data_IF_248636159504
#
_entry.id   IF_248636159504
#
_cell.length_a   1.000
_cell.length_b   1.000
_cell.length_c   1.000
_cell.angle_alpha   90.00
_cell.angle_beta   90.00
_cell.angle_gamma   90.00
#
_symmetry.space_group_name_H-M   'P 1'
#
loop_
_entity.id
_entity.type
_entity.pdbx_description
1 polymer ?
2 non-polymer ?
3 non-polymer ?
4 non-polymer ?
5 water ?
#
# COMPACT_ATOMS: atom_id res chain seq x y z
N UNK A 3 10.74 -25.39 14.53
CA UNK A 3 11.77 -24.50 13.99
C UNK A 3 11.71 -24.51 12.45
N UNK A 4 10.70 -23.84 11.88
CA UNK A 4 10.54 -23.91 10.40
C UNK A 4 11.71 -23.41 9.59
N UNK A 5 12.43 -22.40 10.08
CA UNK A 5 13.44 -21.70 9.28
C UNK A 5 14.86 -22.25 9.47
N UNK A 6 15.01 -23.47 9.98
CA UNK A 6 16.34 -24.04 10.16
C UNK A 6 17.00 -24.21 8.80
N UNK A 7 18.28 -23.86 8.73
CA UNK A 7 19.03 -23.88 7.50
C UNK A 7 18.92 -22.61 6.67
N UNK A 8 17.96 -21.73 6.98
CA UNK A 8 17.78 -20.49 6.24
C UNK A 8 18.50 -19.35 6.95
N UNK A 9 19.19 -18.53 6.15
CA UNK A 9 20.02 -17.43 6.62
C UNK A 9 19.33 -16.10 6.33
N UNK A 10 19.36 -15.19 7.31
CA UNK A 10 18.68 -13.90 7.22
C UNK A 10 19.67 -12.82 7.68
N UNK A 11 19.88 -11.82 6.82
CA UNK A 11 20.65 -10.64 7.16
C UNK A 11 19.68 -9.53 7.54
N UNK A 12 19.86 -9.00 8.75
CA UNK A 12 19.00 -7.94 9.28
C UNK A 12 19.86 -6.69 9.30
N UNK A 13 19.49 -5.70 8.50
CA UNK A 13 20.19 -4.43 8.38
C UNK A 13 19.30 -3.36 9.03
N UNK A 14 19.68 -2.94 10.23
CA UNK A 14 18.85 -2.05 11.04
C UNK A 14 19.77 -1.40 12.06
N UNK A 15 19.67 -0.08 12.21
CA UNK A 15 20.56 0.66 13.10
C UNK A 15 19.98 0.88 14.49
N UNK A 16 18.66 0.71 14.67
CA UNK A 16 18.02 0.94 15.97
C UNK A 16 17.97 -0.36 16.77
N UNK A 17 18.40 -0.30 18.03
CA UNK A 17 18.70 -1.50 18.79
C UNK A 17 17.44 -2.30 19.15
N UNK A 18 16.35 -1.62 19.54
CA UNK A 18 15.17 -2.32 20.03
C UNK A 18 14.58 -3.20 18.92
N UNK A 19 14.36 -2.61 17.74
CA UNK A 19 13.73 -3.36 16.66
C UNK A 19 14.68 -4.42 16.09
N UNK A 20 15.98 -4.12 16.03
CA UNK A 20 16.93 -5.13 15.57
C UNK A 20 16.95 -6.34 16.49
N UNK A 21 17.00 -6.09 17.80
CA UNK A 21 16.96 -7.19 18.76
C UNK A 21 15.64 -7.94 18.67
N UNK A 22 14.54 -7.21 18.43
CA UNK A 22 13.24 -7.85 18.29
C UNK A 22 13.21 -8.82 17.11
N UNK A 23 13.67 -8.35 15.95
CA UNK A 23 13.71 -9.20 14.78
C UNK A 23 14.68 -10.36 14.97
N UNK A 24 15.85 -10.09 15.57
CA UNK A 24 16.83 -11.14 15.78
C UNK A 24 16.28 -12.24 16.67
N UNK A 25 15.62 -11.86 17.77
CA UNK A 25 15.02 -12.83 18.68
C UNK A 25 13.92 -13.62 17.98
N UNK A 26 13.06 -12.93 17.23
CA UNK A 26 11.92 -13.60 16.61
C UNK A 26 12.37 -14.56 15.53
N UNK A 27 13.31 -14.15 14.66
CA UNK A 27 13.81 -15.05 13.63
C UNK A 27 14.58 -16.22 14.25
N UNK A 28 15.37 -15.96 15.31
CA UNK A 28 16.17 -17.01 15.91
C UNK A 28 15.30 -18.04 16.62
N UNK A 29 14.20 -17.59 17.22
CA UNK A 29 13.28 -18.53 17.85
C UNK A 29 12.65 -19.46 16.82
N UNK A 30 12.44 -18.98 15.61
CA UNK A 30 11.91 -19.79 14.51
C UNK A 30 12.97 -20.64 13.81
N UNK A 31 14.23 -20.58 14.26
CA UNK A 31 15.28 -21.46 13.79
C UNK A 31 16.25 -20.85 12.80
N UNK A 32 16.06 -19.61 12.40
CA UNK A 32 16.91 -19.01 11.37
C UNK A 32 18.25 -18.60 11.95
N UNK A 33 19.28 -18.67 11.10
CA UNK A 33 20.60 -18.12 11.39
C UNK A 33 20.58 -16.65 10.99
N UNK A 34 20.72 -15.77 11.97
CA UNK A 34 20.62 -14.33 11.77
C UNK A 34 21.98 -13.67 11.83
N UNK A 35 22.22 -12.78 10.88
CA UNK A 35 23.42 -11.95 10.84
C UNK A 35 22.97 -10.50 10.92
N UNK A 36 23.60 -9.74 11.81
CA UNK A 36 23.18 -8.38 12.14
C UNK A 36 24.15 -7.38 11.53
N UNK A 37 23.58 -6.35 10.87
CA UNK A 37 24.34 -5.27 10.26
C UNK A 37 23.85 -3.94 10.81
N UNK A 38 24.78 -3.09 11.23
CA UNK A 38 24.41 -1.79 11.76
C UNK A 38 23.98 -0.82 10.65
N UNK A 39 24.59 -0.91 9.47
CA UNK A 39 24.31 0.04 8.40
C UNK A 39 24.65 -0.61 7.06
N UNK A 40 24.63 0.19 5.99
CA UNK A 40 24.85 -0.35 4.65
C UNK A 40 26.27 -0.85 4.42
N UNK A 41 27.25 -0.10 4.92
CA UNK A 41 28.65 -0.50 4.74
C UNK A 41 28.91 -1.81 5.47
N UNK A 42 28.47 -1.88 6.72
CA UNK A 42 28.59 -3.09 7.51
C UNK A 42 27.88 -4.25 6.83
N UNK A 43 26.74 -3.97 6.18
CA UNK A 43 26.03 -5.00 5.45
C UNK A 43 26.85 -5.52 4.27
N UNK A 44 27.50 -4.63 3.52
CA UNK A 44 28.30 -5.08 2.37
C UNK A 44 29.50 -5.90 2.83
N UNK A 45 30.17 -5.45 3.89
CA UNK A 45 31.30 -6.21 4.43
C UNK A 45 30.86 -7.59 4.91
N UNK A 46 29.70 -7.67 5.56
CA UNK A 46 29.18 -8.97 5.97
C UNK A 46 28.77 -9.82 4.77
N UNK A 47 28.28 -9.19 3.69
CA UNK A 47 27.93 -9.94 2.49
C UNK A 47 29.16 -10.49 1.80
N UNK A 48 30.34 -9.94 2.07
CA UNK A 48 31.56 -10.57 1.62
C UNK A 48 31.80 -11.99 2.14
N UNK A 49 31.15 -12.36 3.25
CA UNK A 49 31.31 -13.68 3.84
C UNK A 49 30.04 -14.38 4.28
N UNK A 50 28.90 -13.91 3.77
CA UNK A 50 27.61 -14.52 4.05
C UNK A 50 26.77 -14.43 2.78
N UNK A 51 26.00 -15.47 2.50
CA UNK A 51 25.06 -15.54 1.37
C UNK A 51 23.66 -15.65 1.97
N UNK A 52 23.00 -14.55 2.29
CA UNK A 52 21.65 -14.67 2.88
C UNK A 52 20.65 -15.24 1.90
N UNK A 53 19.70 -16.00 2.45
CA UNK A 53 18.50 -16.38 1.72
C UNK A 53 17.46 -15.26 1.70
N UNK A 54 17.57 -14.30 2.62
CA UNK A 54 16.64 -13.17 2.67
C UNK A 54 17.39 -12.04 3.37
N UNK A 55 17.02 -10.81 3.01
CA UNK A 55 17.49 -9.60 3.67
C UNK A 55 16.28 -8.82 4.20
N UNK A 56 16.37 -8.35 5.43
CA UNK A 56 15.48 -7.33 5.98
C UNK A 56 16.32 -6.05 6.12
N UNK A 57 15.80 -4.94 5.61
CA UNK A 57 16.59 -3.75 5.37
C UNK A 57 15.82 -2.48 5.73
N UNK A 58 16.33 -1.75 6.72
CA UNK A 58 15.88 -0.40 7.06
C UNK A 58 16.50 0.59 6.08
N UNK A 59 15.82 1.73 5.89
CA UNK A 59 16.30 2.77 4.99
C UNK A 59 17.24 3.72 5.72
N UNK A 60 16.72 4.48 6.68
CA UNK A 60 17.51 5.55 7.30
C UNK A 60 18.54 4.95 8.25
N UNK A 61 19.81 5.04 7.89
CA UNK A 61 20.92 4.47 8.66
C UNK A 61 22.15 5.39 8.49
N UNK A 62 23.06 5.40 9.51
CA UNK A 62 24.09 6.47 9.49
C UNK A 62 25.01 6.58 8.27
N UNK A 63 25.84 5.59 7.96
CA UNK A 63 26.94 5.83 7.03
C UNK A 63 26.58 5.45 5.60
N UNK A 64 25.62 4.56 5.41
CA UNK A 64 25.01 4.31 4.10
C UNK A 64 23.58 3.90 4.37
N UNK A 65 22.63 4.61 3.75
CA UNK A 65 21.23 4.25 3.91
C UNK A 65 20.94 2.97 3.14
N UNK A 66 19.77 2.36 3.45
CA UNK A 66 19.43 1.09 2.85
C UNK A 66 19.16 1.16 1.36
N UNK A 67 18.83 2.34 0.84
CA UNK A 67 18.56 2.47 -0.59
C UNK A 67 19.85 2.42 -1.40
N UNK A 68 20.93 3.01 -0.87
CA UNK A 68 22.23 2.88 -1.53
C UNK A 68 22.77 1.45 -1.41
N UNK A 69 22.51 0.77 -0.28
CA UNK A 69 22.90 -0.63 -0.17
C UNK A 69 22.16 -1.46 -1.21
N UNK A 70 20.85 -1.23 -1.33
CA UNK A 70 20.05 -1.95 -2.31
C UNK A 70 20.55 -1.67 -3.72
N UNK A 71 20.90 -0.42 -3.99
CA UNK A 71 21.44 -0.03 -5.29
C UNK A 71 22.74 -0.77 -5.58
N UNK A 72 23.62 -0.89 -4.58
CA UNK A 72 24.89 -1.58 -4.77
C UNK A 72 24.68 -3.06 -5.04
N UNK A 73 23.83 -3.72 -4.24
CA UNK A 73 23.69 -5.18 -4.42
C UNK A 73 22.99 -5.48 -5.75
N UNK A 74 22.03 -4.64 -6.15
CA UNK A 74 21.33 -4.88 -7.41
C UNK A 74 22.19 -4.54 -8.62
N UNK A 75 23.08 -3.53 -8.53
CA UNK A 75 24.03 -3.31 -9.61
C UNK A 75 24.96 -4.49 -9.81
N UNK A 76 25.30 -5.19 -8.72
CA UNK A 76 26.15 -6.37 -8.74
C UNK A 76 25.42 -7.62 -9.25
N UNK A 77 24.16 -7.50 -9.65
CA UNK A 77 23.42 -8.66 -10.11
C UNK A 77 22.92 -9.58 -9.03
N UNK A 78 23.07 -9.21 -7.77
CA UNK A 78 22.49 -9.97 -6.67
C UNK A 78 20.97 -9.86 -6.72
N UNK A 79 20.30 -11.01 -6.68
CA UNK A 79 18.84 -11.10 -6.72
C UNK A 79 18.26 -11.70 -5.45
N UNK A 80 18.98 -11.58 -4.33
CA UNK A 80 18.45 -12.01 -3.05
C UNK A 80 17.17 -11.25 -2.73
N UNK A 81 16.11 -11.89 -2.20
CA UNK A 81 14.93 -11.12 -1.81
C UNK A 81 15.24 -10.14 -0.69
N UNK A 82 14.62 -8.97 -0.78
CA UNK A 82 14.73 -7.91 0.23
C UNK A 82 13.33 -7.57 0.71
N UNK A 83 13.15 -7.54 2.03
CA UNK A 83 11.98 -6.96 2.66
C UNK A 83 12.43 -5.63 3.27
N UNK A 84 11.80 -4.53 2.84
CA UNK A 84 12.08 -3.22 3.39
C UNK A 84 11.14 -2.98 4.56
N UNK A 85 11.71 -2.67 5.72
CA UNK A 85 10.95 -2.32 6.92
C UNK A 85 11.54 -1.00 7.40
N UNK A 86 10.76 0.09 7.29
CA UNK A 86 11.27 1.43 7.49
C UNK A 86 10.19 2.32 8.09
N UNK A 87 10.61 3.25 8.94
CA UNK A 87 9.71 4.27 9.47
C UNK A 87 9.55 5.46 8.54
N UNK A 88 10.07 5.39 7.31
CA UNK A 88 10.13 6.57 6.46
C UNK A 88 8.75 7.02 6.03
N UNK A 89 8.55 8.33 6.06
CA UNK A 89 7.39 8.99 5.49
C UNK A 89 7.72 9.69 4.17
N UNK A 90 8.88 9.41 3.59
CA UNK A 90 9.31 10.03 2.34
C UNK A 90 8.93 9.12 1.18
N UNK A 91 8.07 9.63 0.31
CA UNK A 91 7.51 8.79 -0.75
C UNK A 91 8.55 8.51 -1.84
N UNK A 92 9.53 9.41 -1.98
CA UNK A 92 10.65 9.17 -2.90
C UNK A 92 11.39 7.88 -2.54
N UNK A 93 11.52 7.59 -1.24
CA UNK A 93 12.18 6.37 -0.81
C UNK A 93 11.40 5.13 -1.25
N UNK A 94 10.08 5.14 -1.10
CA UNK A 94 9.28 3.99 -1.51
C UNK A 94 9.36 3.80 -3.02
N UNK A 95 9.26 4.90 -3.78
CA UNK A 95 9.37 4.80 -5.24
C UNK A 95 10.73 4.25 -5.67
N UNK A 96 11.81 4.69 -5.01
CA UNK A 96 13.14 4.20 -5.39
C UNK A 96 13.30 2.72 -5.02
N UNK A 97 12.75 2.33 -3.87
CA UNK A 97 12.79 0.91 -3.49
C UNK A 97 12.06 0.04 -4.50
N UNK A 98 10.90 0.51 -4.98
CA UNK A 98 10.16 -0.23 -5.99
C UNK A 98 10.93 -0.31 -7.29
N UNK A 99 11.60 0.78 -7.67
CA UNK A 99 12.39 0.78 -8.91
C UNK A 99 13.57 -0.19 -8.81
N UNK A 100 14.21 -0.26 -7.64
CA UNK A 100 15.38 -1.12 -7.48
C UNK A 100 15.03 -2.60 -7.38
N UNK A 101 13.80 -2.93 -6.98
CA UNK A 101 13.35 -4.31 -6.93
C UNK A 101 13.36 -4.90 -5.54
N UNK A 102 12.20 -4.91 -4.87
CA UNK A 102 12.05 -5.44 -3.53
C UNK A 102 10.81 -6.32 -3.49
N UNK A 103 10.80 -7.26 -2.54
CA UNK A 103 9.65 -8.14 -2.38
C UNK A 103 8.50 -7.44 -1.69
N UNK A 104 8.78 -6.52 -0.77
CA UNK A 104 7.71 -5.79 -0.11
C UNK A 104 8.31 -4.59 0.62
N UNK A 105 7.44 -3.64 0.96
CA UNK A 105 7.80 -2.46 1.72
C UNK A 105 6.81 -2.37 2.87
N UNK A 106 7.29 -2.61 4.09
CA UNK A 106 6.50 -2.49 5.31
C UNK A 106 6.86 -1.19 6.01
N UNK A 107 5.85 -0.45 6.44
CA UNK A 107 6.05 0.83 7.09
C UNK A 107 5.88 0.63 8.59
N UNK A 108 6.90 0.99 9.34
CA UNK A 108 6.87 0.81 10.79
C UNK A 108 5.81 1.72 11.40
N UNK A 109 5.24 1.34 12.56
CA UNK A 109 5.41 0.09 13.33
C UNK A 109 4.72 -1.09 12.65
N UNK A 110 5.27 -2.28 12.81
CA UNK A 110 4.62 -3.49 12.33
C UNK A 110 3.58 -3.90 13.37
N UNK A 111 2.31 -3.88 12.99
CA UNK A 111 1.24 -4.01 13.98
C UNK A 111 1.10 -5.45 14.45
N UNK A 112 0.90 -6.39 13.53
CA UNK A 112 0.81 -7.82 13.86
C UNK A 112 1.98 -8.58 13.25
N UNK A 113 2.55 -9.47 14.04
CA UNK A 113 3.71 -10.26 13.61
C UNK A 113 3.32 -11.37 12.65
N UNK A 114 2.04 -11.76 12.59
CA UNK A 114 1.63 -12.81 11.66
C UNK A 114 1.82 -12.38 10.21
N UNK A 115 1.53 -11.10 9.90
CA UNK A 115 1.71 -10.63 8.54
C UNK A 115 3.17 -10.73 8.15
N UNK A 116 4.10 -10.20 8.95
CA UNK A 116 5.52 -10.32 8.67
C UNK A 116 5.98 -11.77 8.62
N UNK A 117 5.38 -12.62 9.45
CA UNK A 117 5.69 -14.05 9.43
C UNK A 117 5.36 -14.66 8.08
N UNK A 118 4.14 -14.42 7.59
CA UNK A 118 3.72 -14.97 6.30
C UNK A 118 4.54 -14.39 5.16
N UNK A 119 4.98 -13.13 5.28
CA UNK A 119 5.76 -12.53 4.21
C UNK A 119 7.16 -13.10 4.13
N UNK A 120 7.82 -13.23 5.30
CA UNK A 120 9.12 -13.92 5.33
C UNK A 120 8.97 -15.32 4.75
N UNK A 121 7.93 -16.03 5.18
CA UNK A 121 7.74 -17.40 4.73
C UNK A 121 7.49 -17.46 3.22
N UNK A 122 6.80 -16.44 2.67
CA UNK A 122 6.65 -16.35 1.22
C UNK A 122 7.99 -16.11 0.53
N UNK A 123 8.90 -15.38 1.18
CA UNK A 123 10.22 -15.18 0.59
C UNK A 123 11.06 -16.46 0.65
N UNK A 124 11.21 -17.03 1.84
CA UNK A 124 12.16 -18.11 2.07
C UNK A 124 11.68 -19.46 1.56
N UNK A 125 10.37 -19.65 1.43
CA UNK A 125 9.80 -20.90 0.93
C UNK A 125 8.67 -20.55 -0.04
N UNK A 126 9.01 -19.95 -1.21
CA UNK A 126 7.95 -19.44 -2.10
C UNK A 126 7.02 -20.51 -2.65
N UNK A 127 7.53 -21.70 -2.93
CA UNK A 127 6.67 -22.79 -3.38
C UNK A 127 5.65 -23.15 -2.31
N UNK A 128 6.05 -23.08 -1.04
CA UNK A 128 5.17 -23.45 0.05
C UNK A 128 4.06 -22.42 0.23
N UNK A 129 4.44 -21.16 0.45
CA UNK A 129 3.53 -20.12 0.94
C UNK A 129 3.12 -19.28 -0.26
N UNK A 130 2.23 -19.86 -1.08
CA UNK A 130 1.68 -19.21 -2.25
C UNK A 130 0.29 -18.65 -1.90
N UNK A 131 0.33 -17.62 -1.05
CA UNK A 131 -0.86 -17.04 -0.43
C UNK A 131 -1.27 -15.76 -1.14
N UNK A 132 -2.21 -15.02 -0.54
CA UNK A 132 -2.46 -13.65 -0.97
C UNK A 132 -1.22 -12.80 -0.75
N UNK A 133 -0.50 -13.05 0.34
CA UNK A 133 0.73 -12.31 0.64
C UNK A 133 1.76 -12.55 -0.46
N UNK A 134 1.85 -13.80 -0.93
CA UNK A 134 2.69 -14.09 -2.08
C UNK A 134 2.34 -13.16 -3.23
N UNK A 135 1.05 -13.04 -3.57
CA UNK A 135 0.66 -12.22 -4.71
C UNK A 135 0.93 -10.73 -4.48
N UNK A 136 0.77 -10.25 -3.24
CA UNK A 136 1.16 -8.87 -2.95
C UNK A 136 2.65 -8.67 -3.21
N UNK A 137 3.47 -9.59 -2.71
CA UNK A 137 4.90 -9.48 -2.96
C UNK A 137 5.22 -9.63 -4.45
N UNK A 138 4.41 -10.42 -5.17
CA UNK A 138 4.60 -10.55 -6.61
C UNK A 138 4.38 -9.20 -7.29
N UNK A 139 3.29 -8.50 -6.91
CA UNK A 139 3.08 -7.14 -7.43
C UNK A 139 4.23 -6.20 -7.05
N UNK A 140 4.80 -6.38 -5.86
CA UNK A 140 5.90 -5.50 -5.45
C UNK A 140 7.16 -5.74 -6.29
N UNK A 141 7.59 -7.01 -6.43
CA UNK A 141 8.83 -7.30 -7.13
C UNK A 141 8.70 -7.17 -8.64
N UNK A 142 7.49 -7.34 -9.21
CA UNK A 142 7.31 -7.26 -10.66
C UNK A 142 7.04 -5.84 -11.16
N UNK A 143 7.29 -4.81 -10.33
CA UNK A 143 6.93 -3.45 -10.70
C UNK A 143 7.60 -2.99 -12.00
N UNK A 144 8.89 -3.27 -12.15
CA UNK A 144 9.57 -2.92 -13.38
C UNK A 144 9.00 -3.71 -14.56
N UNK A 145 8.76 -5.01 -14.36
CA UNK A 145 8.11 -5.82 -15.39
C UNK A 145 6.72 -5.29 -15.73
N UNK A 146 6.02 -4.71 -14.76
CA UNK A 146 4.70 -4.18 -15.01
C UNK A 146 4.76 -2.91 -15.86
N UNK A 147 5.68 -1.99 -15.52
CA UNK A 147 5.75 -0.75 -16.29
C UNK A 147 6.27 -1.02 -17.71
N UNK A 148 7.05 -2.08 -17.90
CA UNK A 148 7.58 -2.41 -19.23
C UNK A 148 6.65 -3.28 -20.08
N UNK A 149 5.42 -3.62 -19.58
CA UNK A 149 4.47 -4.41 -20.34
C UNK A 149 3.08 -3.86 -20.03
N UNK A 150 2.52 -2.99 -20.89
CA UNK A 150 1.18 -2.44 -20.59
C UNK A 150 0.06 -3.47 -20.48
N UNK A 151 0.11 -4.52 -21.32
CA UNK A 151 -0.95 -5.52 -21.31
C UNK A 151 -1.04 -6.24 -19.97
N UNK A 152 0.11 -6.63 -19.43
CA UNK A 152 0.14 -7.31 -18.15
C UNK A 152 -0.38 -6.40 -17.04
N UNK A 153 -0.03 -5.11 -17.08
CA UNK A 153 -0.50 -4.17 -16.07
C UNK A 153 -2.03 -4.03 -16.13
N UNK A 154 -2.58 -3.88 -17.33
CA UNK A 154 -4.03 -3.73 -17.46
C UNK A 154 -4.75 -5.00 -17.01
N UNK A 155 -4.22 -6.16 -17.38
CA UNK A 155 -4.82 -7.43 -16.98
C UNK A 155 -4.79 -7.58 -15.46
N UNK A 156 -3.66 -7.26 -14.84
CA UNK A 156 -3.56 -7.38 -13.39
C UNK A 156 -4.53 -6.41 -12.70
N UNK A 157 -4.65 -5.19 -13.23
CA UNK A 157 -5.55 -4.21 -12.62
C UNK A 157 -6.99 -4.71 -12.69
N UNK A 158 -7.38 -5.29 -13.82
CA UNK A 158 -8.74 -5.80 -13.94
C UNK A 158 -8.95 -7.03 -13.06
N UNK A 159 -7.93 -7.89 -12.91
CA UNK A 159 -8.05 -9.05 -12.04
C UNK A 159 -8.15 -8.66 -10.56
N UNK A 160 -7.67 -7.48 -10.19
CA UNK A 160 -7.73 -7.00 -8.82
C UNK A 160 -9.00 -6.21 -8.48
N UNK A 161 -9.91 -6.03 -9.43
CA UNK A 161 -11.16 -5.31 -9.15
C UNK A 161 -12.01 -6.15 -8.21
N UNK A 162 -12.48 -5.62 -7.07
CA UNK A 162 -13.04 -6.50 -6.03
C UNK A 162 -14.39 -7.06 -6.43
N UNK A 163 -14.86 -8.13 -5.77
CA UNK A 163 -16.21 -8.62 -6.06
C UNK A 163 -17.28 -7.59 -5.77
N UNK A 164 -18.40 -7.70 -6.49
CA UNK A 164 -19.50 -6.77 -6.29
C UNK A 164 -20.25 -6.97 -4.97
N UNK A 165 -19.92 -8.02 -4.21
CA UNK A 165 -20.60 -8.33 -2.95
C UNK A 165 -19.55 -8.85 -1.97
N UNK A 166 -19.35 -8.14 -0.85
CA UNK A 166 -18.30 -8.49 0.10
C UNK A 166 -18.75 -8.25 1.54
N UNK A 167 -18.05 -8.92 2.45
CA UNK A 167 -18.10 -8.64 3.89
C UNK A 167 -16.69 -8.24 4.31
N UNK A 168 -16.55 -7.01 4.77
CA UNK A 168 -15.27 -6.43 5.16
C UNK A 168 -15.46 -5.81 6.53
N UNK A 169 -14.65 -6.25 7.50
CA UNK A 169 -14.62 -5.70 8.85
C UNK A 169 -15.99 -5.72 9.50
N UNK A 170 -16.71 -6.84 9.36
CA UNK A 170 -18.06 -7.04 9.87
C UNK A 170 -19.09 -6.08 9.27
N UNK A 171 -18.75 -5.42 8.16
CA UNK A 171 -19.66 -4.56 7.41
C UNK A 171 -19.95 -5.22 6.07
N UNK A 172 -21.11 -4.90 5.51
CA UNK A 172 -21.60 -5.43 4.25
C UNK A 172 -21.29 -4.37 3.20
N UNK A 173 -20.52 -4.70 2.16
CA UNK A 173 -20.10 -3.73 1.13
C UNK A 173 -20.40 -4.27 -0.27
N UNK A 174 -21.26 -3.56 -1.01
CA UNK A 174 -21.56 -3.84 -2.42
C UNK A 174 -21.14 -2.67 -3.29
N UNK A 175 -20.95 -2.93 -4.59
CA UNK A 175 -21.05 -1.87 -5.58
C UNK A 175 -21.72 -2.38 -6.84
N UNK A 176 -22.03 -1.41 -7.72
CA UNK A 176 -22.37 -1.68 -9.12
C UNK A 176 -21.76 -0.60 -10.01
N UNK A 177 -21.06 -1.03 -11.05
CA UNK A 177 -20.79 -0.14 -12.18
C UNK A 177 -22.10 0.10 -12.91
N UNK A 178 -22.38 1.37 -13.23
CA UNK A 178 -23.59 1.79 -13.92
C UNK A 178 -23.33 2.29 -15.32
N UNK A 179 -22.24 3.03 -15.51
CA UNK A 179 -21.71 3.40 -16.82
C UNK A 179 -20.25 2.99 -16.80
N UNK A 180 -19.89 1.97 -17.58
CA UNK A 180 -18.49 1.57 -17.75
C UNK A 180 -18.30 1.19 -19.22
N UNK A 181 -18.00 2.21 -20.04
CA UNK A 181 -17.54 1.94 -21.39
C UNK A 181 -16.08 1.53 -21.46
N UNK A 182 -15.33 1.68 -20.35
CA UNK A 182 -13.94 1.27 -20.24
C UNK A 182 -13.83 0.15 -19.20
N UNK A 183 -13.12 -0.95 -19.56
CA UNK A 183 -12.99 -2.11 -18.68
C UNK A 183 -12.21 -1.70 -17.41
N UNK A 184 -10.89 -1.32 -17.49
CA UNK A 184 -10.32 -0.59 -16.34
C UNK A 184 -10.76 0.87 -16.47
N UNK A 185 -11.97 1.13 -16.00
CA UNK A 185 -12.59 2.45 -16.01
C UNK A 185 -12.52 3.06 -14.64
N UNK A 186 -13.59 2.91 -13.86
CA UNK A 186 -13.59 3.30 -12.45
C UNK A 186 -13.08 2.12 -11.63
N UNK A 187 -11.85 2.23 -11.17
CA UNK A 187 -11.21 1.23 -10.34
C UNK A 187 -11.64 1.47 -8.90
N UNK A 188 -11.77 0.41 -8.15
CA UNK A 188 -12.18 0.46 -6.75
C UNK A 188 -11.28 -0.44 -5.93
N UNK A 189 -10.98 0.00 -4.72
CA UNK A 189 -10.35 -0.83 -3.70
C UNK A 189 -11.07 -0.59 -2.39
N UNK A 190 -11.36 -1.68 -1.68
CA UNK A 190 -11.98 -1.63 -0.37
C UNK A 190 -11.17 -2.59 0.49
N UNK A 191 -10.73 -2.13 1.66
CA UNK A 191 -9.81 -2.91 2.46
C UNK A 191 -10.04 -2.69 3.95
N UNK A 192 -10.02 -3.78 4.69
CA UNK A 192 -10.06 -3.73 6.15
C UNK A 192 -8.75 -3.22 6.70
N UNK A 193 -8.84 -2.41 7.76
CA UNK A 193 -7.69 -1.97 8.53
C UNK A 193 -7.63 -2.62 9.90
N UNK A 194 -8.78 -2.87 10.51
CA UNK A 194 -8.87 -3.69 11.71
C UNK A 194 -10.17 -4.48 11.66
N UNK A 195 -10.52 -5.08 12.79
CA UNK A 195 -11.80 -5.76 12.91
C UNK A 195 -12.97 -4.80 12.70
N UNK A 196 -12.78 -3.51 13.05
CA UNK A 196 -13.88 -2.56 13.19
C UNK A 196 -13.71 -1.30 12.33
N UNK A 197 -12.80 -1.29 11.36
CA UNK A 197 -12.75 -0.15 10.46
C UNK A 197 -12.16 -0.56 9.13
N UNK A 198 -12.54 0.18 8.11
CA UNK A 198 -12.12 -0.10 6.74
C UNK A 198 -11.93 1.22 6.02
N UNK A 199 -11.19 1.14 4.92
CA UNK A 199 -11.01 2.28 4.03
C UNK A 199 -11.24 1.83 2.60
N UNK A 200 -11.44 2.80 1.73
CA UNK A 200 -11.67 2.49 0.33
C UNK A 200 -11.24 3.68 -0.51
N UNK A 201 -11.08 3.41 -1.80
CA UNK A 201 -10.72 4.43 -2.77
C UNK A 201 -11.35 4.04 -4.09
N UNK A 202 -11.77 5.07 -4.83
CA UNK A 202 -12.27 4.93 -6.18
C UNK A 202 -11.45 5.85 -7.05
N UNK A 203 -10.85 5.32 -8.12
CA UNK A 203 -9.93 6.02 -9.01
C UNK A 203 -10.45 5.98 -10.44
N UNK A 204 -10.23 7.07 -11.18
CA UNK A 204 -10.59 7.20 -12.59
C UNK A 204 -9.31 7.18 -13.41
N UNK A 205 -8.95 6.00 -13.91
CA UNK A 205 -7.71 5.83 -14.68
C UNK A 205 -7.80 6.36 -16.11
N UNK A 206 -9.00 6.65 -16.61
CA UNK A 206 -9.17 7.00 -18.02
C UNK A 206 -8.65 8.40 -18.33
N UNK A 207 -8.70 9.30 -17.35
CA UNK A 207 -8.23 10.67 -17.55
C UNK A 207 -6.76 10.70 -17.91
N UNK A 208 -5.94 9.90 -17.21
CA UNK A 208 -4.49 9.90 -17.40
C UNK A 208 -3.98 8.86 -18.39
N UNK A 209 -4.84 7.99 -18.90
CA UNK A 209 -4.35 6.97 -19.83
C UNK A 209 -3.58 5.88 -19.11
N UNK A 210 -2.46 5.48 -19.71
CA UNK A 210 -1.71 4.32 -19.20
C UNK A 210 -1.13 4.61 -17.81
N UNK A 211 -0.67 5.84 -17.56
CA UNK A 211 -0.21 6.18 -16.22
C UNK A 211 -1.31 6.11 -15.18
N UNK A 212 -2.58 6.21 -15.59
CA UNK A 212 -3.66 5.93 -14.65
C UNK A 212 -3.61 4.50 -14.16
N UNK A 213 -3.47 3.54 -15.08
CA UNK A 213 -3.47 2.12 -14.74
C UNK A 213 -2.34 1.82 -13.77
N UNK A 214 -1.13 2.26 -14.12
CA UNK A 214 0.04 2.06 -13.26
C UNK A 214 -0.19 2.68 -11.90
N UNK A 215 -0.76 3.89 -11.87
CA UNK A 215 -1.02 4.56 -10.61
C UNK A 215 -1.96 3.73 -9.75
N UNK A 216 -3.00 3.17 -10.38
CA UNK A 216 -3.95 2.31 -9.67
C UNK A 216 -3.22 1.13 -9.04
N UNK A 217 -2.35 0.49 -9.83
CA UNK A 217 -1.60 -0.67 -9.34
C UNK A 217 -0.74 -0.27 -8.14
N UNK A 218 -0.05 0.86 -8.27
CA UNK A 218 0.82 1.32 -7.21
C UNK A 218 0.02 1.64 -5.96
N UNK A 219 -1.13 2.28 -6.15
CA UNK A 219 -1.97 2.64 -5.01
C UNK A 219 -2.50 1.39 -4.34
N UNK A 220 -2.84 0.36 -5.14
CA UNK A 220 -3.31 -0.89 -4.56
C UNK A 220 -2.21 -1.55 -3.74
N UNK A 221 -0.96 -1.38 -4.16
CA UNK A 221 0.11 -2.00 -3.39
C UNK A 221 0.28 -1.33 -2.04
N UNK A 222 -0.04 -0.03 -1.93
CA UNK A 222 0.48 0.78 -0.83
C UNK A 222 -0.55 1.56 -0.03
N UNK A 223 -1.81 1.63 -0.48
CA UNK A 223 -2.81 2.51 0.12
C UNK A 223 -3.01 2.24 1.60
N UNK A 224 -3.30 0.97 1.95
CA UNK A 224 -3.41 0.57 3.35
C UNK A 224 -2.17 0.93 4.14
N UNK A 225 -1.00 0.61 3.57
CA UNK A 225 0.24 0.88 4.27
C UNK A 225 0.45 2.34 4.56
N UNK A 226 -0.02 3.21 3.66
CA UNK A 226 0.14 4.64 3.92
C UNK A 226 -0.89 5.12 4.93
N UNK A 227 -2.09 4.52 4.93
CA UNK A 227 -3.12 4.95 5.86
C UNK A 227 -2.76 4.53 7.28
N UNK A 228 -2.45 3.24 7.45
CA UNK A 228 -2.04 2.67 8.73
C UNK A 228 -0.89 3.46 9.36
N UNK A 229 0.13 3.76 8.53
CA UNK A 229 1.30 4.49 9.00
C UNK A 229 0.90 5.84 9.59
N UNK A 230 0.01 6.56 8.90
CA UNK A 230 -0.47 7.85 9.39
C UNK A 230 -1.07 7.70 10.78
N UNK A 231 -1.99 6.72 10.93
CA UNK A 231 -2.64 6.50 12.20
C UNK A 231 -1.64 6.09 13.27
N UNK A 232 -0.58 5.38 12.88
CA UNK A 232 0.43 5.03 13.87
C UNK A 232 1.32 6.21 14.20
N UNK A 233 1.74 6.98 13.18
CA UNK A 233 2.78 7.96 13.43
C UNK A 233 2.21 9.20 14.11
N UNK A 234 1.01 9.59 13.72
CA UNK A 234 0.32 10.71 14.32
C UNK A 234 -0.50 10.33 15.55
N UNK A 235 -0.56 9.04 15.89
CA UNK A 235 -1.22 8.54 17.11
C UNK A 235 -2.70 8.92 17.12
N UNK A 236 -3.40 8.50 16.06
CA UNK A 236 -4.80 8.85 15.86
C UNK A 236 -5.61 7.63 15.45
N UNK A 237 -6.87 7.61 15.89
CA UNK A 237 -7.82 6.60 15.43
C UNK A 237 -8.39 6.99 14.08
N UNK A 238 -8.84 8.24 13.95
CA UNK A 238 -9.51 8.73 12.75
C UNK A 238 -8.52 9.41 11.83
N UNK A 239 -8.48 9.10 10.54
CA UNK A 239 -7.39 9.61 9.71
C UNK A 239 -7.63 11.04 9.27
N UNK A 240 -6.59 11.60 8.66
CA UNK A 240 -6.63 12.91 8.00
C UNK A 240 -6.41 12.58 6.52
N UNK A 241 -7.52 12.29 5.82
CA UNK A 241 -7.43 11.71 4.49
C UNK A 241 -6.83 12.70 3.49
N UNK A 242 -6.95 14.01 3.73
CA UNK A 242 -6.31 14.99 2.86
C UNK A 242 -4.80 14.87 2.89
N UNK A 243 -4.23 14.71 4.09
CA UNK A 243 -2.79 14.51 4.21
C UNK A 243 -2.36 13.22 3.53
N UNK A 244 -3.17 12.17 3.64
CA UNK A 244 -2.90 10.92 2.95
C UNK A 244 -2.82 11.15 1.45
N UNK A 245 -3.79 11.89 0.90
CA UNK A 245 -3.79 12.10 -0.54
C UNK A 245 -2.64 12.98 -0.99
N UNK A 246 -2.16 13.89 -0.13
CA UNK A 246 -0.94 14.62 -0.45
C UNK A 246 0.26 13.67 -0.53
N UNK A 247 0.33 12.72 0.40
CA UNK A 247 1.39 11.71 0.31
C UNK A 247 1.23 10.86 -0.96
N UNK A 248 -0.01 10.60 -1.38
CA UNK A 248 -0.22 9.84 -2.60
C UNK A 248 0.25 10.63 -3.81
N UNK A 249 0.00 11.96 -3.80
CA UNK A 249 0.53 12.83 -4.83
C UNK A 249 2.04 12.70 -4.94
N UNK A 250 2.72 12.78 -3.79
CA UNK A 250 4.19 12.69 -3.81
C UNK A 250 4.66 11.32 -4.27
N UNK A 251 3.91 10.26 -3.95
CA UNK A 251 4.28 8.93 -4.42
C UNK A 251 4.16 8.83 -5.94
N UNK A 252 3.02 9.29 -6.51
CA UNK A 252 2.85 9.19 -7.95
C UNK A 252 3.83 10.07 -8.71
N UNK A 253 4.17 11.24 -8.16
CA UNK A 253 5.18 12.08 -8.80
C UNK A 253 6.55 11.40 -8.74
N UNK A 254 6.95 10.92 -7.56
CA UNK A 254 8.25 10.28 -7.41
C UNK A 254 8.35 8.95 -8.15
N UNK A 255 7.23 8.31 -8.46
CA UNK A 255 7.22 7.11 -9.29
C UNK A 255 7.24 7.40 -10.78
N UNK A 256 7.39 8.67 -11.19
CA UNK A 256 7.42 9.08 -12.61
C UNK A 256 6.12 8.68 -13.32
N UNK A 257 4.99 9.03 -12.69
CA UNK A 257 3.66 8.82 -13.24
C UNK A 257 2.94 10.17 -13.31
N UNK A 258 3.38 11.07 -14.19
CA UNK A 258 2.65 12.34 -14.34
C UNK A 258 1.29 12.13 -14.95
N UNK A 259 0.34 12.99 -14.56
CA UNK A 259 -1.00 12.91 -15.11
C UNK A 259 -2.00 13.61 -14.20
N UNK A 260 -3.27 13.31 -14.44
CA UNK A 260 -4.40 13.76 -13.62
C UNK A 260 -5.16 12.51 -13.19
N UNK A 261 -5.35 12.36 -11.88
CA UNK A 261 -5.90 11.13 -11.30
C UNK A 261 -7.10 11.49 -10.44
N UNK A 262 -8.31 11.53 -11.02
CA UNK A 262 -9.50 11.81 -10.19
C UNK A 262 -9.78 10.67 -9.23
N UNK A 263 -9.84 11.00 -7.94
CA UNK A 263 -9.89 10.04 -6.85
C UNK A 263 -10.89 10.47 -5.80
N UNK A 264 -11.55 9.49 -5.18
CA UNK A 264 -12.30 9.66 -3.95
C UNK A 264 -11.75 8.65 -2.97
N UNK A 265 -11.51 9.07 -1.72
CA UNK A 265 -11.06 8.16 -0.66
C UNK A 265 -12.02 8.31 0.51
N UNK A 266 -12.21 7.21 1.24
CA UNK A 266 -13.06 7.21 2.41
C UNK A 266 -12.61 6.19 3.44
N UNK A 267 -13.11 6.38 4.66
CA UNK A 267 -12.86 5.48 5.77
C UNK A 267 -14.13 5.39 6.61
N UNK A 268 -14.42 4.20 7.11
CA UNK A 268 -15.57 3.95 7.97
C UNK A 268 -15.11 3.22 9.22
N UNK A 269 -15.68 3.63 10.35
CA UNK A 269 -15.48 2.97 11.64
C UNK A 269 -16.85 2.54 12.14
N UNK A 270 -17.06 1.21 12.27
CA UNK A 270 -18.37 0.69 12.63
C UNK A 270 -18.64 0.86 14.11
N UNK A 271 -17.65 0.78 14.97
CA UNK A 271 -17.92 1.00 16.39
C UNK A 271 -18.38 2.43 16.65
N UNK A 272 -17.76 3.39 15.97
CA UNK A 272 -18.15 4.79 16.06
C UNK A 272 -19.25 5.17 15.08
N UNK A 273 -19.61 4.29 14.13
CA UNK A 273 -20.64 4.57 13.13
C UNK A 273 -20.32 5.82 12.33
N UNK A 274 -19.05 5.95 11.94
CA UNK A 274 -18.46 7.22 11.50
C UNK A 274 -17.85 7.01 10.12
N UNK A 275 -18.43 7.68 9.12
CA UNK A 275 -17.90 7.73 7.76
C UNK A 275 -17.14 9.04 7.59
N UNK A 276 -16.01 8.96 6.91
CA UNK A 276 -15.17 10.09 6.56
C UNK A 276 -14.92 9.96 5.06
N UNK A 277 -15.04 11.08 4.34
CA UNK A 277 -14.87 11.11 2.89
C UNK A 277 -14.07 12.34 2.48
N UNK A 278 -13.27 12.18 1.41
CA UNK A 278 -12.70 13.35 0.73
C UNK A 278 -12.46 12.97 -0.72
N UNK A 279 -12.65 13.96 -1.61
CA UNK A 279 -12.48 13.80 -3.04
C UNK A 279 -11.40 14.73 -3.56
N UNK A 280 -10.58 14.21 -4.48
CA UNK A 280 -9.68 14.98 -5.32
C UNK A 280 -10.05 14.63 -6.76
N UNK A 281 -11.05 15.33 -7.31
CA UNK A 281 -11.35 15.29 -8.72
C UNK A 281 -12.62 14.56 -9.13
N UNK A 282 -13.17 13.68 -8.28
CA UNK A 282 -14.37 12.92 -8.63
C UNK A 282 -15.62 13.51 -7.98
N UNK A 283 -16.72 13.49 -8.71
CA UNK A 283 -18.00 13.91 -8.17
C UNK A 283 -18.63 12.79 -7.37
N UNK A 284 -19.32 13.15 -6.28
CA UNK A 284 -19.93 12.16 -5.41
C UNK A 284 -21.13 12.73 -4.67
N UNK A 285 -22.15 11.89 -4.52
CA UNK A 285 -23.32 12.21 -3.71
C UNK A 285 -23.55 11.06 -2.74
N UNK A 286 -23.51 11.37 -1.44
CA UNK A 286 -23.71 10.44 -0.36
C UNK A 286 -25.16 10.51 0.11
N UNK A 287 -25.69 9.36 0.52
CA UNK A 287 -27.02 9.28 1.10
C UNK A 287 -26.94 8.32 2.28
N UNK A 288 -27.06 8.87 3.50
CA UNK A 288 -26.81 8.16 4.75
C UNK A 288 -28.07 7.58 5.38
N UNK A 289 -29.24 7.77 4.76
CA UNK A 289 -30.49 7.39 5.38
C UNK A 289 -31.23 8.58 5.96
N UNK A 290 -30.50 9.48 6.64
CA UNK A 290 -31.06 10.67 7.23
C UNK A 290 -30.91 11.90 6.35
N UNK A 291 -29.82 12.00 5.59
CA UNK A 291 -29.49 13.15 4.79
C UNK A 291 -28.94 12.71 3.44
N UNK A 292 -29.04 13.62 2.48
CA UNK A 292 -28.24 13.58 1.26
C UNK A 292 -27.17 14.66 1.41
N UNK A 293 -25.92 14.30 1.13
CA UNK A 293 -24.78 15.22 1.17
C UNK A 293 -24.09 15.15 -0.18
N UNK A 294 -24.01 16.27 -0.87
CA UNK A 294 -23.27 16.37 -2.13
C UNK A 294 -21.85 16.80 -1.79
N UNK A 295 -20.87 16.03 -2.28
CA UNK A 295 -19.47 16.23 -1.93
C UNK A 295 -18.85 17.09 -3.03
N UNK A 296 -18.09 18.11 -2.64
CA UNK A 296 -17.35 18.92 -3.59
C UNK A 296 -16.25 18.08 -4.22
N UNK A 297 -16.20 18.05 -5.56
CA UNK A 297 -15.28 17.16 -6.25
C UNK A 297 -13.82 17.58 -6.15
N UNK A 298 -13.53 18.84 -5.86
CA UNK A 298 -12.13 19.27 -5.77
C UNK A 298 -11.47 19.23 -7.14
N UNK A 299 -10.15 19.01 -7.13
CA UNK A 299 -9.34 18.86 -8.35
C UNK A 299 -8.58 17.54 -8.28
N UNK A 300 -8.22 16.91 -9.42
CA UNK A 300 -7.54 15.61 -9.35
C UNK A 300 -6.17 15.69 -8.70
N UNK A 301 -5.73 14.53 -8.21
CA UNK A 301 -4.33 14.36 -7.86
C UNK A 301 -3.47 14.40 -9.12
N UNK A 302 -2.16 14.46 -8.92
CA UNK A 302 -1.20 14.66 -9.98
C UNK A 302 -0.65 16.06 -10.09
N UNK A 303 -1.27 17.02 -9.41
CA UNK A 303 -0.72 18.35 -9.21
C UNK A 303 -0.43 18.57 -7.73
N UNK A 304 0.58 19.36 -7.45
CA UNK A 304 0.90 19.77 -6.09
C UNK A 304 0.10 21.02 -5.75
N UNK A 305 -0.13 21.22 -4.46
CA UNK A 305 -0.87 22.38 -4.01
C UNK A 305 -2.37 22.23 -4.06
N UNK A 306 -2.87 21.00 -3.92
CA UNK A 306 -4.31 20.76 -3.90
C UNK A 306 -4.90 21.43 -2.66
N UNK A 307 -5.72 22.47 -2.90
CA UNK A 307 -6.28 23.29 -1.84
C UNK A 307 -7.68 22.87 -1.39
N UNK A 308 -8.23 21.81 -1.98
CA UNK A 308 -9.62 21.43 -1.78
C UNK A 308 -9.75 20.04 -1.16
N UNK A 309 -8.76 19.65 -0.37
CA UNK A 309 -8.76 18.35 0.31
C UNK A 309 -9.37 18.48 1.70
N UNK A 310 -10.58 19.02 1.74
CA UNK A 310 -11.28 19.28 2.99
C UNK A 310 -12.22 18.12 3.29
N UNK A 311 -12.04 17.54 4.46
CA UNK A 311 -12.61 16.27 4.84
C UNK A 311 -14.02 16.44 5.36
N UNK A 312 -14.89 15.47 5.03
CA UNK A 312 -16.30 15.49 5.42
C UNK A 312 -16.59 14.28 6.29
N UNK A 313 -17.15 14.51 7.47
CA UNK A 313 -17.48 13.46 8.43
C UNK A 313 -18.99 13.37 8.63
N UNK A 314 -19.50 12.14 8.69
CA UNK A 314 -20.93 11.87 8.82
C UNK A 314 -21.16 10.66 9.72
N UNK A 315 -22.20 10.75 10.55
CA UNK A 315 -22.60 9.63 11.41
C UNK A 315 -23.69 8.84 10.72
N UNK A 316 -23.52 7.53 10.67
CA UNK A 316 -24.46 6.68 9.96
C UNK A 316 -24.14 5.21 10.21
N UNK A 317 -25.20 4.40 10.21
CA UNK A 317 -25.09 2.94 10.25
C UNK A 317 -25.06 2.31 8.86
N UNK A 318 -25.37 3.07 7.82
CA UNK A 318 -25.44 2.56 6.46
C UNK A 318 -25.46 3.76 5.51
N UNK A 319 -25.00 3.56 4.28
CA UNK A 319 -24.94 4.65 3.34
C UNK A 319 -24.78 4.10 1.93
N UNK A 320 -25.21 4.89 0.96
CA UNK A 320 -24.97 4.65 -0.45
C UNK A 320 -24.38 5.91 -1.06
N UNK A 321 -23.29 5.76 -1.81
CA UNK A 321 -22.61 6.87 -2.47
C UNK A 321 -22.59 6.62 -3.97
N UNK A 322 -23.23 7.50 -4.72
CA UNK A 322 -23.04 7.55 -6.17
C UNK A 322 -21.76 8.30 -6.43
N UNK A 323 -20.89 7.74 -7.28
CA UNK A 323 -19.57 8.28 -7.56
C UNK A 323 -19.40 8.30 -9.08
N UNK A 324 -18.90 9.41 -9.62
CA UNK A 324 -18.74 9.48 -11.05
C UNK A 324 -17.72 10.53 -11.46
N UNK A 325 -17.16 10.32 -12.65
CA UNK A 325 -16.26 11.24 -13.32
C UNK A 325 -16.35 10.97 -14.82
N UNK A 326 -15.37 11.43 -15.58
CA UNK A 326 -15.40 11.20 -17.03
C UNK A 326 -15.26 9.71 -17.36
N UNK A 327 -14.62 8.93 -16.49
CA UNK A 327 -14.42 7.52 -16.78
C UNK A 327 -15.69 6.70 -16.71
N UNK A 328 -16.67 7.12 -15.92
CA UNK A 328 -17.88 6.36 -15.76
C UNK A 328 -18.52 6.66 -14.42
N UNK A 329 -19.37 5.72 -14.00
CA UNK A 329 -20.31 5.89 -12.90
C UNK A 329 -20.42 4.59 -12.14
N UNK A 330 -20.43 4.67 -10.81
CA UNK A 330 -20.77 3.52 -10.00
C UNK A 330 -21.50 3.99 -8.75
N UNK A 331 -22.12 3.02 -8.08
CA UNK A 331 -22.73 3.21 -6.77
C UNK A 331 -22.08 2.25 -5.80
N UNK A 332 -21.47 2.79 -4.74
CA UNK A 332 -20.88 2.03 -3.64
C UNK A 332 -21.83 2.08 -2.46
N UNK A 333 -21.99 0.95 -1.77
CA UNK A 333 -23.05 0.78 -0.78
C UNK A 333 -22.48 0.05 0.42
N UNK A 334 -22.71 0.58 1.63
CA UNK A 334 -22.25 -0.03 2.88
C UNK A 334 -23.39 -0.11 3.88
N UNK A 335 -23.40 -1.18 4.68
CA UNK A 335 -24.22 -1.27 5.87
C UNK A 335 -23.43 -1.91 7.00
N UNK A 336 -23.48 -1.28 8.18
CA UNK A 336 -22.77 -1.82 9.35
C UNK A 336 -23.51 -2.98 10.00
N UNK A 337 -24.81 -3.09 9.77
CA UNK A 337 -25.60 -4.25 10.22
C UNK A 337 -25.64 -5.28 9.10
#
# INVERSE_FOLDING_TARGET
>A
MTQPLVGKQILIVEDEQVFRSLLDSWFSSLGATTVLAADGVDALELLGGFTPDLMICDIAMPRMNGLKLLEHIRNRGDQTPVLVISATENMADIAKALRLGVEDVLLKPVKDLNRLREMVFACLYPSMFNSRVEEEERLFRDWDAMVDNPAAAAKLLQELQPPVQQVISHCRVNYRQLVAADKPGLVLDIAALSENDLAFYCLDVTRAGHNGVLAALLLRALFNGLLQEQLAHQNQRLPELGALLKQVNHLLRQANLPGQFPLLVGYYHRELKNLILVSAGLNATLNTGEHQVQISNGVPLGTLGNAYLNQLSQRCDAWQCQIWGTGGRLRLMLSAE
#
